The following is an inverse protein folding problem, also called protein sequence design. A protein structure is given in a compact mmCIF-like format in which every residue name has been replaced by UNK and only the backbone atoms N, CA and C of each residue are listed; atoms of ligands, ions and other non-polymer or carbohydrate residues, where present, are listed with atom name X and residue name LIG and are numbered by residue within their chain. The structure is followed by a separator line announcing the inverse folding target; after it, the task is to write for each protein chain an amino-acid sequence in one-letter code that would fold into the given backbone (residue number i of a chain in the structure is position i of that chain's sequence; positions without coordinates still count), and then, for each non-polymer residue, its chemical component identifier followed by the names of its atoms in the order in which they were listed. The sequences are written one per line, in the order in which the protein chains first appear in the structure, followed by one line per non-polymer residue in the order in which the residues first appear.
data_IF_355973735716
#
_entry.id   IF_355973735716
#
_cell.length_a   1.000
_cell.length_b   1.000
_cell.length_c   1.000
_cell.angle_alpha   90.00
_cell.angle_beta   90.00
_cell.angle_gamma   90.00
#
_symmetry.space_group_name_H-M   'P 1'
#
loop_
_entity.id
_entity.type
_entity.pdbx_description
1 polymer ?
#
# COMPACT_ATOMS: atom_id res chain seq x y z
N UNK A 1 -27.62 17.69 -13.51
CA UNK A 1 -27.59 16.59 -13.02
C UNK A 1 -26.95 15.44 -13.36
N UNK A 2 -25.44 15.66 -12.71
CA UNK A 2 -24.63 14.44 -13.52
C UNK A 2 -24.40 13.08 -12.52
N UNK A 3 -24.78 12.33 -12.73
CA UNK A 3 -25.29 11.00 -11.80
C UNK A 3 -23.79 10.78 -11.83
N UNK A 4 -23.01 10.98 -11.01
CA UNK A 4 -21.57 10.39 -10.53
C UNK A 4 -21.67 9.56 -9.96
N UNK A 5 -22.14 8.20 -10.23
CA UNK A 5 -21.86 7.20 -9.89
C UNK A 5 -20.23 6.47 -10.16
N UNK A 6 -19.39 7.28 -9.84
CA UNK A 6 -18.19 6.48 -10.33
C UNK A 6 -18.06 4.90 -9.41
N UNK A 7 -18.02 4.05 -10.52
CA UNK A 7 -18.17 2.34 -9.66
C UNK A 7 -17.00 2.75 -9.30
N UNK A 8 -16.34 2.19 -8.41
CA UNK A 8 -15.11 1.72 -8.06
C UNK A 8 -14.84 0.50 -8.30
N UNK A 9 -14.42 0.41 -9.69
CA UNK A 9 -14.39 -0.91 -10.85
C UNK A 9 -12.77 -0.97 -10.32
N UNK A 10 -12.12 -1.77 -9.62
CA UNK A 10 -10.84 -2.51 -9.31
C UNK A 10 -10.18 -3.57 -10.52
N UNK A 11 -9.51 -3.63 -11.35
CA UNK A 11 -8.81 -4.56 -12.08
C UNK A 11 -7.50 -5.13 -11.86
N UNK A 12 -7.56 -6.63 -11.80
CA UNK A 12 -6.21 -7.14 -11.54
C UNK A 12 -5.77 -7.82 -12.48
N UNK A 13 -4.30 -7.22 -12.90
CA UNK A 13 -4.05 -7.93 -14.23
C UNK A 13 -2.65 -9.02 -13.72
N UNK A 14 -3.50 -10.91 -13.76
CA UNK A 14 -2.53 -11.51 -13.27
C UNK A 14 -2.97 -12.11 -12.01
N UNK A 15 -3.04 -13.45 -11.95
CA UNK A 15 -3.36 -14.33 -10.40
C UNK A 15 -2.29 -15.07 -10.34
N UNK A 16 -0.78 -15.06 -10.50
CA UNK A 16 -0.27 -15.87 -10.51
C UNK A 16 0.35 -15.37 -8.88
N UNK A 17 1.07 -16.17 -8.29
CA UNK A 17 1.60 -16.18 -6.74
C UNK A 17 1.35 -14.43 -6.00
N UNK A 18 1.41 -13.44 -6.61
CA UNK A 18 1.40 -12.39 -6.02
C UNK A 18 0.06 -11.93 -6.01
N UNK A 19 -0.80 -12.23 -7.48
CA UNK A 19 -1.79 -11.49 -7.81
C UNK A 19 -3.06 -12.30 -7.12
N UNK A 20 -2.87 -13.76 -6.68
CA UNK A 20 -3.53 -14.35 -5.99
C UNK A 20 -3.70 -13.82 -4.43
N UNK A 21 -2.79 -13.45 -4.01
CA UNK A 21 -2.38 -12.65 -2.24
C UNK A 21 -3.43 -11.29 -2.70
N UNK A 22 -3.53 -10.23 -3.94
CA UNK A 22 -4.04 -9.37 -3.50
C UNK A 22 -5.63 -9.87 -3.79
N UNK A 23 -5.90 -10.34 -4.70
CA UNK A 23 -7.51 -11.22 -4.63
C UNK A 23 -7.74 -11.71 -3.23
N UNK A 24 -6.89 -11.86 -2.17
CA UNK A 24 -7.68 -12.84 -1.27
C UNK A 24 -7.60 -11.52 0.12
N UNK A 25 -6.71 -10.87 -0.70
CA UNK A 25 -6.78 -9.03 0.38
C UNK A 25 -8.26 -8.21 0.06
N UNK A 26 -8.24 -8.37 -1.19
CA UNK A 26 -9.38 -7.55 -1.24
C UNK A 26 -10.99 -8.21 -1.48
N UNK A 27 -11.01 -9.73 -1.72
CA UNK A 27 -11.95 -10.20 -0.96
C UNK A 27 -11.96 -10.01 0.58
N UNK A 28 -11.01 -10.27 1.22
CA UNK A 28 -11.16 -10.26 2.82
C UNK A 28 -11.49 -8.52 3.34
N UNK A 29 -11.52 -7.59 2.06
CA UNK A 29 -11.76 -6.46 2.60
C UNK A 29 -13.43 -5.72 2.01
N UNK A 30 -14.16 -6.99 1.77
CA UNK A 30 -15.24 -6.60 0.71
C UNK A 30 -15.68 -5.85 -0.70
N UNK A 31 -14.18 -5.67 -1.22
CA UNK A 31 -13.51 -4.82 -2.28
C UNK A 31 -13.99 -5.85 -3.91
N UNK A 32 -15.34 -4.61 -4.66
CA UNK A 32 -15.74 -5.76 -6.04
C UNK A 32 -14.58 -5.89 -6.82
N UNK A 33 -14.00 -7.01 -7.31
CA UNK A 33 -13.20 -6.27 -8.67
C UNK A 33 -13.14 -7.33 -9.95
N UNK A 34 -12.74 -7.32 -10.56
CA UNK A 34 -12.42 -8.35 -11.98
C UNK A 34 -11.00 -9.06 -12.21
N UNK A 35 -10.73 -9.95 -12.49
CA UNK A 35 -9.48 -10.68 -12.50
C UNK A 35 -9.12 -11.18 -14.12
N UNK A 36 -7.78 -10.69 -14.25
CA UNK A 36 -7.55 -11.58 -15.73
C UNK A 36 -6.51 -11.95 -15.73
N UNK A 37 -6.06 -13.58 -15.84
CA UNK A 37 -5.13 -14.29 -16.00
C UNK A 37 -5.76 -15.24 -17.33
N UNK A 38 -4.37 -15.84 -18.29
CA UNK A 38 -4.70 -16.06 -19.32
C UNK A 38 -4.47 -17.86 -18.69
N UNK A 39 -4.02 -18.50 -17.57
CA UNK A 39 -4.36 -19.40 -17.10
C UNK A 39 -6.00 -19.97 -16.20
N UNK A 40 -6.79 -20.36 -17.31
CA UNK A 40 -7.95 -20.98 -16.74
C UNK A 40 -8.00 -21.50 -15.40
N UNK A 41 -7.21 -22.35 -15.30
CA UNK A 41 -7.27 -23.40 -13.73
C UNK A 41 -6.94 -22.19 -12.59
N UNK A 42 -6.49 -21.41 -12.96
CA UNK A 42 -6.53 -19.92 -11.52
C UNK A 42 -7.65 -19.72 -11.24
N UNK A 43 -8.73 -19.82 -11.56
CA UNK A 43 -10.18 -19.61 -11.69
C UNK A 43 -11.51 -20.88 -11.38
N UNK A 44 -10.97 -22.04 -10.76
CA UNK A 44 -11.80 -23.49 -11.22
C UNK A 44 -12.73 -23.01 -9.63
N UNK A 45 -12.25 -22.51 -8.71
CA UNK A 45 -13.53 -22.07 -7.72
C UNK A 45 -14.07 -20.78 -7.40
N UNK A 46 -13.73 -19.76 -8.58
CA UNK A 46 -13.56 -18.78 -8.06
C UNK A 46 -14.99 -18.09 -7.93
N UNK A 47 -15.57 -17.45 -6.97
CA UNK A 47 -16.44 -16.74 -6.81
C UNK A 47 -16.40 -15.11 -7.06
N UNK A 48 -15.59 -14.34 -7.51
CA UNK A 48 -15.58 -13.41 -8.17
C UNK A 48 -15.18 -12.88 -9.44
N UNK A 49 -15.82 -12.13 -10.13
CA UNK A 49 -15.78 -11.66 -11.69
C UNK A 49 -14.14 -12.16 -12.16
N UNK A 50 -14.13 -12.26 -13.41
CA UNK A 50 -13.05 -13.11 -14.01
C UNK A 50 -13.08 -12.91 -15.23
N UNK A 51 -11.57 -12.96 -16.46
CA UNK A 51 -11.72 -12.96 -17.87
C UNK A 51 -10.57 -14.10 -18.36
N UNK A 52 -10.51 -14.63 -18.63
CA UNK A 52 -9.37 -15.98 -19.03
C UNK A 52 -9.14 -15.33 -20.62
N UNK A 53 -7.21 -14.62 -20.36
CA UNK A 53 -6.89 -13.69 -21.60
C UNK A 53 -5.64 -13.63 -20.96
N UNK A 54 -5.05 -13.44 -21.77
CA UNK A 54 -3.29 -12.47 -22.06
C UNK A 54 -3.92 -11.12 -21.59
N UNK A 55 -3.21 -10.45 -20.67
CA UNK A 55 -3.59 -9.25 -20.68
C UNK A 55 -2.72 -8.35 -21.21
N UNK A 56 -1.71 -8.50 -21.73
CA UNK A 56 -1.48 -7.84 -23.25
C UNK A 56 -2.07 -7.41 -23.89
N UNK A 57 -3.42 -8.09 -24.18
CA UNK A 57 -3.84 -7.72 -25.35
C UNK A 57 -4.82 -7.33 -25.24
N UNK A 58 -5.74 -6.33 -25.76
CA UNK A 58 -6.44 -5.24 -26.02
C UNK A 58 -7.97 -5.01 -25.65
N UNK A 59 -8.54 -6.40 -26.07
CA UNK A 59 -9.63 -6.75 -26.35
C UNK A 59 -10.01 -7.65 -25.33
N UNK A 60 -9.02 -7.96 -24.64
CA UNK A 60 -8.93 -8.83 -23.31
C UNK A 60 -9.30 -7.67 -22.13
N UNK A 61 -8.39 -6.51 -22.29
CA UNK A 61 -8.29 -5.84 -21.03
C UNK A 61 -9.80 -4.96 -21.46
N UNK A 62 -10.51 -4.80 -22.80
CA UNK A 62 -11.90 -4.04 -22.55
C UNK A 62 -12.72 -4.94 -22.15
N UNK A 63 -13.09 -6.30 -22.45
CA UNK A 63 -13.51 -7.09 -22.03
C UNK A 63 -13.85 -7.69 -20.24
N UNK A 64 -12.81 -7.01 -19.65
CA UNK A 64 -12.76 -6.73 -18.49
C UNK A 64 -12.98 -5.65 -18.00
N UNK A 65 -13.60 -4.62 -18.21
CA UNK A 65 -13.80 -3.14 -17.93
C UNK A 65 -12.56 -2.56 -18.02
N UNK A 66 -11.71 -2.61 -18.02
CA UNK A 66 -10.51 -1.42 -18.02
C UNK A 66 -10.96 -0.18 -18.50
N UNK A 67 -10.97 0.27 -19.26
CA UNK A 67 -11.80 2.04 -19.83
C UNK A 67 -12.73 2.31 -19.07
N UNK A 68 -13.56 1.28 -17.75
CA UNK A 68 -14.39 2.08 -16.57
C UNK A 68 -13.57 1.92 -15.64
N UNK A 69 -11.96 1.47 -15.47
CA UNK A 69 -11.98 0.98 -13.94
C UNK A 69 -11.38 2.44 -13.35
N UNK A 70 -11.37 2.51 -11.98
CA UNK A 70 -11.04 3.07 -11.17
C UNK A 70 -9.28 2.79 -10.69
N UNK A 71 -9.19 1.96 -10.76
CA UNK A 71 -8.11 0.87 -10.11
C UNK A 71 -7.33 0.31 -10.78
N UNK A 72 -6.04 0.23 -11.46
CA UNK A 72 -5.64 -1.43 -12.13
C UNK A 72 -4.58 -1.94 -11.10
N UNK A 73 -4.22 -3.05 -10.79
CA UNK A 73 -3.09 -3.70 -10.34
C UNK A 73 -2.59 -4.60 -11.26
N UNK A 74 -1.49 -4.27 -11.96
CA UNK A 74 -0.94 -4.77 -13.04
C UNK A 74 0.40 -6.77 -11.91
N UNK A 75 -0.44 -7.41 -11.67
CA UNK A 75 0.52 -8.14 -11.05
C UNK A 75 1.37 -9.17 -11.98
N UNK A 76 1.49 -9.32 -13.21
CA UNK A 76 2.51 -10.47 -14.06
C UNK A 76 3.83 -10.66 -13.64
N UNK A 77 4.50 -11.52 -14.18
CA UNK A 77 5.08 -12.65 -13.65
C UNK A 77 6.82 -11.72 -14.42
N UNK A 78 6.15 -11.57 -15.85
CA UNK A 78 7.55 -10.72 -16.55
C UNK A 78 7.14 -8.92 -16.55
N UNK A 79 8.35 -8.42 -16.56
CA UNK A 79 8.92 -7.33 -16.50
C UNK A 79 8.47 -6.65 -17.78
N UNK A 80 8.34 -7.20 -18.91
CA UNK A 80 7.80 -6.87 -20.08
C UNK A 80 6.53 -7.11 -20.45
N UNK A 81 5.96 -8.06 -20.04
CA UNK A 81 4.53 -7.92 -19.75
C UNK A 81 3.65 -7.09 -19.15
N UNK A 82 4.35 -6.55 -17.69
CA UNK A 82 3.99 -5.71 -17.22
C UNK A 82 3.72 -4.06 -17.82
N UNK A 83 5.12 -4.04 -18.30
CA UNK A 83 4.82 -2.60 -19.39
C UNK A 83 4.26 -2.41 -20.33
N UNK A 84 4.32 -3.66 -21.07
CA UNK A 84 2.91 -3.35 -21.67
C UNK A 84 1.36 -3.36 -21.52
N UNK A 85 1.16 -4.21 -20.37
CA UNK A 85 -0.13 -4.11 -19.81
C UNK A 85 -0.59 -2.84 -19.38
N UNK A 86 0.61 -2.10 -18.26
CA UNK A 86 0.36 -0.86 -18.09
C UNK A 86 0.26 0.16 -19.50
N UNK A 87 1.11 0.08 -20.43
CA UNK A 87 0.75 1.00 -21.72
C UNK A 87 -0.46 1.08 -22.04
N UNK A 88 -1.20 -0.19 -22.44
CA UNK A 88 -2.31 -0.57 -23.26
C UNK A 88 -3.40 0.21 -22.19
N UNK A 89 -3.30 -0.58 -20.65
CA UNK A 89 -3.77 0.32 -19.74
C UNK A 89 -4.06 1.62 -19.53
N UNK A 90 -3.26 2.37 -20.08
CA UNK A 90 -2.40 3.49 -19.63
C UNK A 90 -3.42 4.81 -21.11
N UNK A 91 -3.42 3.84 -22.34
CA UNK A 91 -4.29 4.23 -23.71
C UNK A 91 -5.43 4.14 -23.33
N UNK A 92 -6.27 2.46 -22.58
CA UNK A 92 -7.80 2.52 -22.84
C UNK A 92 -8.16 3.55 -21.69
N UNK A 93 -7.64 3.74 -20.52
CA UNK A 93 -7.94 4.60 -19.65
C UNK A 93 -7.02 5.53 -19.14
N UNK A 94 -7.00 6.92 -19.24
CA UNK A 94 -5.59 7.57 -19.42
C UNK A 94 -6.13 8.42 -17.58
N UNK A 95 -7.55 8.30 -16.80
CA UNK A 95 -8.05 8.27 -15.67
C UNK A 95 -7.34 7.42 -14.66
N UNK A 96 -7.17 6.25 -15.24
CA UNK A 96 -7.34 5.29 -13.93
C UNK A 96 -5.73 5.27 -12.97
N UNK A 97 -6.23 5.05 -11.91
CA UNK A 97 -4.98 4.33 -10.98
C UNK A 97 -4.40 3.33 -11.74
N UNK A 98 -2.68 3.12 -11.49
CA UNK A 98 -2.55 2.04 -12.18
C UNK A 98 -1.11 1.99 -10.72
N UNK A 99 -1.69 0.52 -10.43
CA UNK A 99 -0.32 -0.19 -9.81
C UNK A 99 0.13 -1.31 -10.26
N UNK A 100 1.65 -1.07 -10.76
CA UNK A 100 2.30 -2.34 -11.15
C UNK A 100 3.52 -2.70 -10.38
N UNK A 101 3.85 -4.19 -10.14
CA UNK A 101 4.64 -4.92 -9.79
C UNK A 101 5.57 -4.54 -10.35
N UNK A 102 7.40 -4.61 -10.14
CA UNK A 102 8.22 -4.84 -10.70
C UNK A 102 8.84 -6.02 -10.04
N UNK A 103 9.52 -6.86 -10.96
CA UNK A 103 10.55 -8.37 -10.38
C UNK A 103 12.17 -7.47 -10.35
N UNK A 104 12.69 -6.55 -11.44
CA UNK A 104 13.29 -6.57 -11.32
C UNK A 104 13.73 -4.56 -11.36
N UNK A 105 14.80 -4.47 -10.46
CA UNK A 105 15.03 -2.76 -10.10
C UNK A 105 15.13 -2.03 -11.62
N UNK A 106 15.63 -2.70 -12.24
CA UNK A 106 16.14 -1.89 -13.65
C UNK A 106 14.93 -1.77 -14.49
N UNK A 107 13.30 -2.35 -14.40
CA UNK A 107 12.35 -2.48 -14.63
C UNK A 107 11.49 -0.99 -14.11
N UNK A 108 11.84 -0.71 -13.15
CA UNK A 108 10.96 0.45 -11.96
C UNK A 108 10.88 1.69 -12.89
N UNK A 109 11.34 2.43 -13.80
CA UNK A 109 11.72 3.34 -14.42
C UNK A 109 10.92 3.08 -15.54
N UNK A 110 11.13 2.25 -16.36
CA UNK A 110 10.44 1.57 -17.64
C UNK A 110 9.04 1.85 -17.64
N UNK A 111 8.09 1.31 -16.22
CA UNK A 111 7.29 0.57 -15.75
C UNK A 111 6.48 1.89 -15.45
N UNK A 112 7.00 3.25 -14.84
CA UNK A 112 6.51 4.73 -14.96
C UNK A 112 6.06 4.92 -15.87
N UNK A 113 7.56 5.22 -17.18
CA UNK A 113 7.40 5.72 -18.71
C UNK A 113 6.02 4.85 -19.00
N UNK A 114 6.02 3.88 -18.99
CA UNK A 114 4.54 3.08 -19.60
C UNK A 114 3.66 3.18 -18.91
N UNK A 115 3.23 3.85 -18.19
CA UNK A 115 1.99 5.26 -17.47
C UNK A 115 1.86 4.26 -15.98
N UNK A 116 2.64 3.77 -15.18
CA UNK A 116 2.32 3.44 -13.67
C UNK A 116 2.31 4.84 -13.14
N UNK A 117 1.31 4.81 -12.43
CA UNK A 117 1.38 5.80 -10.92
C UNK A 117 2.14 5.34 -9.57
N UNK A 118 2.21 3.83 -9.35
CA UNK A 118 2.87 3.32 -8.52
C UNK A 118 3.68 2.11 -8.79
N UNK A 119 4.68 1.84 -8.30
CA UNK A 119 5.66 0.66 -8.49
C UNK A 119 5.94 -0.07 -7.59
N UNK A 120 5.63 -1.43 -7.07
CA UNK A 120 6.07 -2.12 -6.45
C UNK A 120 7.18 -3.26 -6.57
N UNK A 121 8.41 -2.77 -6.37
CA UNK A 121 9.63 -3.77 -6.78
C UNK A 121 9.48 -4.50 -5.69
N UNK A 122 9.01 -5.37 -6.03
CA UNK A 122 9.04 -6.96 -4.68
C UNK A 122 10.48 -7.39 -4.53
N UNK A 123 11.63 -7.53 -5.17
CA UNK A 123 12.99 -7.93 -4.61
C UNK A 123 13.25 -6.31 -3.47
N UNK A 124 13.14 -5.49 -4.02
CA UNK A 124 13.53 -4.48 -3.02
C UNK A 124 12.96 -4.89 -1.55
N UNK A 125 11.45 -4.87 -1.92
CA UNK A 125 10.63 -5.00 -0.63
C UNK A 125 10.59 -5.93 0.37
N UNK A 126 10.85 -6.95 -0.34
CA UNK A 126 11.51 -8.85 -0.19
C UNK A 126 12.68 -8.49 0.94
N UNK A 127 13.79 -7.69 0.19
CA UNK A 127 15.42 -7.73 0.54
C UNK A 127 15.30 -6.78 1.77
N UNK A 128 15.02 -5.39 1.93
CA UNK A 128 14.54 -4.63 3.32
C UNK A 128 13.84 -5.61 4.51
N UNK A 129 12.71 -6.16 3.79
CA UNK A 129 12.07 -6.79 5.02
C UNK A 129 13.44 -8.03 5.81
N UNK A 130 13.49 -8.96 5.09
CA UNK A 130 14.74 -9.61 5.59
C UNK A 130 15.59 -9.22 6.29
N UNK A 131 16.77 -8.18 5.71
CA UNK A 131 17.43 -7.25 6.43
C UNK A 131 16.68 -6.48 7.85
N UNK A 132 15.92 -6.21 8.07
CA UNK A 132 15.66 -5.46 8.73
C UNK A 132 15.34 -7.22 10.28
N UNK A 133 14.50 -8.14 9.59
CA UNK A 133 14.10 -9.05 10.16
C UNK A 133 15.92 -9.30 10.98
N UNK A 134 16.42 -9.20 10.20
CA UNK A 134 18.20 -10.07 10.73
C UNK A 134 18.75 -8.94 11.43
N UNK A 135 18.44 -7.80 11.49
CA UNK A 135 19.12 -6.42 12.25
C UNK A 135 18.06 -6.64 14.25
N UNK A 136 16.80 -7.09 13.85
CA UNK A 136 15.77 -7.32 15.01
C UNK A 136 16.17 -8.48 15.41
N UNK A 137 17.17 -9.77 15.33
CA UNK A 137 17.48 -10.53 15.83
C UNK A 137 18.57 -10.74 16.09
N UNK A 138 19.71 -9.56 15.85
CA UNK A 138 20.86 -9.30 16.47
C UNK A 138 21.07 -8.25 17.48
N UNK A 139 19.54 -7.22 17.99
CA UNK A 139 19.72 -6.62 19.01
C UNK A 139 18.59 -7.55 19.79
N UNK A 140 19.51 -8.27 21.24
CA UNK A 140 18.95 -8.47 22.15
C UNK A 140 17.24 -7.89 22.85
N UNK A 141 17.04 -9.13 22.31
CA UNK A 141 15.49 -9.22 22.66
C UNK A 141 14.66 -9.28 21.48
N UNK A 142 13.98 -10.30 21.35
CA UNK A 142 13.05 -10.98 19.80
C UNK A 142 11.53 -10.72 20.58
N UNK A 143 11.08 -9.59 21.20
CA UNK A 143 9.50 -9.55 21.19
C UNK A 143 9.30 -8.52 20.48
N UNK A 144 8.53 -8.62 19.50
CA UNK A 144 7.57 -8.31 19.06
C UNK A 144 8.37 -7.27 17.41
N UNK A 145 7.89 -8.62 16.14
CA UNK A 145 8.17 -7.60 15.16
C UNK A 145 7.56 -6.19 14.74
N UNK A 146 8.28 -5.47 15.09
CA UNK A 146 7.53 -4.02 14.49
C UNK A 146 7.28 -4.06 12.95
N UNK A 147 6.35 -4.09 12.73
CA UNK A 147 5.42 -3.89 10.76
C UNK A 147 5.75 -2.88 10.82
N UNK A 148 7.20 -2.19 10.45
CA UNK A 148 6.84 -1.05 9.63
C UNK A 148 7.12 -1.85 8.68
N UNK A 149 5.80 -1.84 7.32
CA UNK A 149 5.67 -1.58 5.81
C UNK A 149 6.17 -0.10 5.54
N UNK A 150 7.06 -0.42 4.58
CA UNK A 150 7.37 1.18 3.87
C UNK A 150 6.60 0.74 2.16
N UNK A 151 5.66 1.60 2.62
CA UNK A 151 4.96 1.44 1.08
C UNK A 151 5.25 2.30 -0.24
N UNK A 152 6.21 3.12 -0.06
CA UNK A 152 7.12 3.57 -1.04
C UNK A 152 8.34 4.65 -0.46
N UNK A 153 9.06 4.28 -1.59
CA UNK A 153 10.63 4.90 -1.31
C UNK A 153 11.19 6.52 -0.90
N UNK A 154 11.20 6.41 0.44
CA UNK A 154 11.31 7.81 0.83
C UNK A 154 9.63 7.92 1.71
N UNK A 155 8.82 6.82 2.15
CA UNK A 155 7.80 6.92 2.82
C UNK A 155 8.17 6.15 4.07
N UNK A 156 8.36 6.46 5.61
CA UNK A 156 7.96 5.79 6.66
C UNK A 156 6.93 5.63 7.21
N UNK A 157 6.63 4.37 8.00
CA UNK A 157 5.64 4.46 8.81
C UNK A 157 6.04 4.40 9.98
N UNK A 158 5.77 4.98 11.19
CA UNK A 158 6.01 4.97 12.90
C UNK A 158 5.31 4.57 13.70
N UNK A 159 5.52 3.54 14.12
CA UNK A 159 4.58 3.30 15.66
C UNK A 159 5.51 3.36 17.15
N UNK A 160 4.30 4.39 17.39
CA UNK A 160 4.98 4.99 18.94
C UNK A 160 4.02 4.96 20.07
N UNK A 161 4.43 4.13 20.93
CA UNK A 161 3.39 4.31 22.27
C UNK A 161 3.87 5.68 22.95
N UNK A 162 2.55 6.33 23.60
CA UNK A 162 2.31 7.39 23.24
C UNK A 162 2.90 7.30 25.05
N UNK A 163 3.71 8.24 25.77
CA UNK A 163 4.33 8.60 27.18
C UNK A 163 3.54 9.83 27.77
N UNK A 164 2.99 9.69 28.90
CA UNK A 164 2.51 10.75 29.14
C UNK A 164 2.90 12.08 29.14
N UNK A 165 4.38 12.00 29.16
CA UNK A 165 5.12 13.25 29.83
C UNK A 165 5.84 14.27 28.47
N UNK A 166 5.54 13.58 27.47
CA UNK A 166 6.26 14.04 25.92
C UNK A 166 4.97 14.60 24.93
N UNK A 167 4.03 15.05 25.20
CA UNK A 167 3.61 16.51 24.51
C UNK A 167 2.50 15.63 23.99
N UNK A 168 2.15 14.29 23.37
CA UNK A 168 0.98 13.88 22.69
C UNK A 168 -0.15 13.08 23.54
N UNK A 169 -0.17 12.93 25.03
CA UNK A 169 -0.47 12.26 25.44
C UNK A 169 -2.15 13.46 25.54
N UNK A 170 -2.93 13.08 25.99
CA UNK A 170 -4.30 13.93 26.41
C UNK A 170 -4.92 15.44 25.56
N UNK A 171 -3.87 14.93 24.41
CA UNK A 171 -4.59 15.95 23.23
C UNK A 171 -4.98 15.71 22.03
N UNK A 172 -5.91 16.60 21.25
CA UNK A 172 -6.38 15.69 20.11
C UNK A 172 -5.56 16.17 19.17
N UNK A 173 -6.03 15.24 17.93
CA UNK A 173 -4.75 14.96 17.04
C UNK A 173 -5.26 16.33 15.98
N UNK A 174 -5.69 17.20 16.28
CA UNK A 174 -5.51 18.87 15.71
C UNK A 174 -5.05 20.06 16.10
N UNK A 175 -4.72 19.95 17.57
CA UNK A 175 -4.09 20.24 18.68
C UNK A 175 -2.48 20.11 18.29
N UNK A 176 -2.12 18.70 18.19
CA UNK A 176 -1.12 18.53 17.80
C UNK A 176 -0.18 18.93 16.48
N UNK A 177 -1.43 18.98 15.29
CA UNK A 177 -1.04 19.24 14.25
C UNK A 177 0.37 18.92 13.54
N UNK A 178 0.43 17.22 13.72
CA UNK A 178 1.24 17.12 13.45
C UNK A 178 1.91 17.03 11.36
N UNK A 179 0.59 17.15 10.92
CA UNK A 179 0.73 17.43 9.28
C UNK A 179 1.61 18.74 9.03
N UNK A 180 1.10 19.85 9.81
CA UNK A 180 1.48 21.06 8.87
C UNK A 180 3.32 21.63 9.70
N UNK A 181 3.38 20.92 10.82
CA UNK A 181 4.43 20.88 12.02
C UNK A 181 5.28 20.30 11.52
N UNK A 182 5.39 19.25 10.94
CA UNK A 182 6.13 17.77 10.99
C UNK A 182 6.40 17.17 9.53
N UNK A 183 4.95 17.15 8.56
CA UNK A 183 4.85 16.67 7.45
C UNK A 183 4.05 15.22 7.48
N UNK A 184 3.70 15.00 8.75
CA UNK A 184 3.45 13.64 9.17
C UNK A 184 2.04 13.70 9.76
N UNK A 185 1.52 12.12 8.92
CA UNK A 185 0.02 12.39 9.37
C UNK A 185 -0.20 11.08 10.32
N UNK A 186 -0.95 11.25 11.15
CA UNK A 186 -1.58 9.85 12.23
C UNK A 186 -2.70 9.11 11.07
N UNK A 187 -2.14 7.53 10.89
CA UNK A 187 -2.99 6.84 10.39
C UNK A 187 -3.43 5.73 11.02
N UNK A 188 -3.11 5.31 12.06
CA UNK A 188 -3.88 4.48 12.99
C UNK A 188 -3.82 4.83 14.71
N UNK A 189 -4.76 4.69 15.74
CA UNK A 189 -4.41 4.31 17.32
C UNK A 189 -4.99 3.58 17.22
N UNK A 190 -4.12 2.72 18.39
CA UNK A 190 -4.35 1.22 18.72
C UNK A 190 -4.30 1.39 19.84
N UNK A 191 -5.11 1.39 20.74
CA UNK A 191 -5.64 1.20 21.93
C UNK A 191 -6.50 -0.14 22.46
N UNK A 192 -6.14 -0.22 23.54
CA UNK A 192 -6.21 -1.97 24.25
C UNK A 192 -6.57 -2.82 23.50
N UNK A 193 -5.82 -2.89 22.59
CA UNK A 193 -6.03 -3.62 21.40
C UNK A 193 -6.82 -3.76 20.29
N UNK A 194 -7.11 -2.38 20.35
CA UNK A 194 -8.38 -2.14 19.11
C UNK A 194 -7.65 -1.39 18.21
N UNK A 195 -7.69 -1.36 17.12
CA UNK A 195 -7.26 -0.34 16.19
C UNK A 195 -8.33 0.34 15.76
N UNK A 196 -8.03 2.06 15.67
CA UNK A 196 -9.22 2.80 15.45
C UNK A 196 -8.13 3.28 14.01
N UNK A 197 -8.95 3.62 12.63
CA UNK A 197 -8.81 4.14 11.93
C UNK A 197 -9.38 5.39 11.31
N UNK A 198 -10.40 5.60 12.00
CA UNK A 198 -11.04 6.95 11.53
C UNK A 198 -10.81 7.69 12.47
N UNK A 199 -9.49 8.37 11.96
CA UNK A 199 -9.06 9.61 12.85
C UNK A 199 -9.49 11.12 12.49
N UNK A 200 -10.48 11.60 13.42
CA UNK A 200 -11.12 12.86 13.12
C UNK A 200 -9.93 13.22 14.07
N UNK A 201 -10.34 15.51 13.41
CA UNK A 201 -9.53 16.08 13.78
C UNK A 201 -9.56 16.22 15.73
N UNK A 202 -11.10 15.90 15.87
CA UNK A 202 -11.35 16.18 17.52
C UNK A 202 -11.15 14.83 18.23
N UNK A 203 -10.03 13.85 17.51
CA UNK A 203 -10.21 12.42 18.22
C UNK A 203 -8.69 13.03 19.00
N UNK A 204 -8.97 12.38 19.96
CA UNK A 204 -8.16 12.43 21.58
C UNK A 204 -6.91 11.43 21.82
N UNK A 205 -5.41 11.68 21.92
CA UNK A 205 -4.43 10.65 21.82
C UNK A 205 -4.67 10.65 23.83
N UNK A 206 -4.23 9.25 23.75
CA UNK A 206 -4.34 8.74 25.06
C UNK A 206 -3.06 8.51 25.91
N UNK A 207 -2.44 8.39 26.78
CA UNK A 207 -1.17 8.22 27.41
C UNK A 207 -1.64 5.97 27.06
N UNK A 208 -0.46 6.01 26.88
CA UNK A 208 -0.45 3.63 26.56
C UNK A 208 -1.05 3.99 25.11
N UNK A 209 -1.58 4.60 24.34
CA UNK A 209 -2.57 4.42 22.99
C UNK A 209 -0.42 4.21 22.08
N UNK A 210 -0.35 3.79 21.17
CA UNK A 210 0.19 2.93 20.04
C UNK A 210 -0.68 3.90 18.65
N UNK A 211 0.17 4.93 18.77
CA UNK A 211 0.08 6.12 17.28
C UNK A 211 0.86 5.48 16.31
N UNK A 212 0.33 5.11 14.83
CA UNK A 212 0.64 5.05 13.55
C UNK A 212 1.13 6.05 12.92
N UNK A 213 2.06 6.34 12.65
CA UNK A 213 2.52 7.71 11.84
C UNK A 213 3.07 7.59 10.40
N UNK A 214 2.54 8.35 9.55
CA UNK A 214 3.15 8.64 8.25
C UNK A 214 4.02 9.55 7.66
N UNK A 215 5.17 9.65 7.12
CA UNK A 215 5.69 10.72 6.62
C UNK A 215 7.00 10.13 5.54
N UNK A 216 7.75 11.55 5.17
CA UNK A 216 8.94 11.30 4.70
C UNK A 216 9.67 11.07 5.75
N UNK A 217 11.21 10.27 5.22
CA UNK A 217 12.02 10.13 6.23
C UNK A 217 12.79 11.36 7.12
N UNK A 218 12.69 12.43 6.40
CA UNK A 218 13.61 13.22 7.49
C UNK A 218 12.09 13.73 8.50
N UNK A 219 10.94 13.64 7.87
CA UNK A 219 9.48 14.25 8.42
C UNK A 219 9.12 12.96 9.69
N UNK A 220 9.87 11.99 9.71
CA UNK A 220 10.03 11.22 10.61
C UNK A 220 10.51 11.22 11.29
N UNK A 221 12.47 11.18 10.67
CA UNK A 221 12.93 11.51 11.79
C UNK A 221 12.76 12.61 12.41
N UNK A 222 12.26 13.79 12.56
CA UNK A 222 11.86 15.39 13.50
C UNK A 222 10.88 15.06 14.29
N UNK A 223 9.77 13.55 13.90
CA UNK A 223 9.07 13.37 14.78
C UNK A 223 9.71 12.60 16.01
N UNK A 224 10.69 11.65 15.47
CA UNK A 224 10.96 10.68 16.76
C UNK A 224 12.03 11.59 17.37
N UNK A 225 12.86 12.96 16.99
CA UNK A 225 13.53 13.43 17.89
C UNK A 225 12.54 13.77 18.97
N UNK A 226 11.66 14.66 18.54
CA UNK A 226 10.62 15.50 19.70
C UNK A 226 9.97 14.26 20.54
N UNK A 227 9.71 13.44 19.71
CA UNK A 227 8.58 12.91 20.93
C UNK A 227 8.92 10.93 21.30
N UNK A 228 9.87 10.73 20.41
CA UNK A 228 10.30 9.63 20.74
C UNK A 228 12.11 9.61 21.48
N UNK A 229 12.27 9.60 22.75
CA UNK A 229 13.78 9.41 23.29
C UNK A 229 14.39 8.37 22.10
N UNK A 230 15.64 9.03 21.79
CA UNK A 230 16.65 7.95 21.62
C UNK A 230 17.40 7.60 22.67
N UNK A 231 17.65 6.43 22.95
CA UNK A 231 18.02 5.94 24.03
C UNK A 231 20.10 6.04 23.39
N UNK A 232 20.42 6.89 24.02
CA UNK A 232 21.44 7.40 23.76
C UNK A 232 22.00 5.45 24.70
N UNK A 233 23.14 4.57 24.11
CA UNK A 233 23.94 4.29 24.61
C UNK A 233 25.44 4.48 24.38
#
# INVERSE_FOLDING_TARGET
MEDTTKRDELVVLGCGDVGRRVVETLKYADIKFTVVDSNEQNFENADYNYVVGNATEEDVLIQAEVPTASTVIVSLNDDTDVMFATLITRGLNPSSTIIARANSYRSIDKIYKAGADYVAALPIVAGQMLAKMTSSCLAVSCNKMDEDIMLYEGIDIEKHTVIGDRGLANKTVLDIDLRNRFGCTIIGIERNGTVITDILPSTVIREGDIVAVVGGKEEIAKFKEKYVKVKLY
#
